data_IF_998450743018
#
_entry.id   IF_998450743018
#
_cell.length_a   1.000
_cell.length_b   1.000
_cell.length_c   1.000
_cell.angle_alpha   90.00
_cell.angle_beta   90.00
_cell.angle_gamma   90.00
#
_symmetry.space_group_name_H-M   'P 1'
#
loop_
_entity.id
_entity.type
_entity.pdbx_description
1 polymer ?
#
# COMPACT_ATOMS: atom_id res chain seq x y z
N UNK A 1 -17.88 16.50 -12.26
CA UNK A 1 -18.11 15.77 -10.86
C UNK A 1 -16.00 16.20 -10.43
N UNK A 2 -16.06 16.71 -9.44
CA UNK A 2 -14.68 17.59 -9.47
C UNK A 2 -14.19 16.45 -8.22
N UNK A 3 -13.39 15.18 -8.79
CA UNK A 3 -12.50 14.22 -7.77
C UNK A 3 -11.39 14.59 -6.93
N UNK A 4 -11.19 16.08 -7.13
CA UNK A 4 -10.04 16.61 -6.63
C UNK A 4 -9.99 17.76 -5.37
N UNK A 5 -11.28 17.88 -5.15
CA UNK A 5 -12.02 18.96 -4.13
C UNK A 5 -11.95 18.15 -2.80
N UNK A 6 -12.04 17.13 -3.10
CA UNK A 6 -12.20 16.34 -1.79
C UNK A 6 -10.86 16.09 -0.64
N UNK A 7 -11.19 17.46 0.74
CA UNK A 7 -10.22 17.15 1.87
C UNK A 7 -8.76 15.99 1.71
N UNK A 8 -7.67 16.94 1.85
CA UNK A 8 -6.81 15.69 1.38
C UNK A 8 -5.93 14.70 2.57
N UNK A 9 -6.90 15.08 3.75
CA UNK A 9 -6.84 14.34 4.93
C UNK A 9 -8.04 12.60 4.06
N UNK A 10 -8.99 12.75 3.61
CA UNK A 10 -9.63 11.75 3.00
C UNK A 10 -9.03 10.79 1.93
N UNK A 11 -8.56 11.93 0.95
CA UNK A 11 -7.37 11.18 -0.40
C UNK A 11 -6.72 10.30 0.03
N UNK A 12 -5.64 10.93 1.59
CA UNK A 12 -4.81 10.41 2.57
C UNK A 12 -4.66 8.84 2.58
N UNK A 13 -6.41 9.27 3.89
CA UNK A 13 -7.05 8.01 4.42
C UNK A 13 -7.50 6.50 3.09
N UNK A 14 -7.69 6.86 2.27
CA UNK A 14 -8.28 6.17 1.03
C UNK A 14 -7.36 5.53 0.85
N UNK A 15 -6.17 5.91 0.03
CA UNK A 15 -4.63 5.71 -0.27
C UNK A 15 -4.18 4.76 0.84
N UNK A 16 -4.28 5.03 2.44
CA UNK A 16 -3.52 4.25 3.17
C UNK A 16 -4.73 2.50 3.28
N UNK A 17 -5.69 2.92 3.01
CA UNK A 17 -6.67 1.70 3.12
C UNK A 17 -6.04 0.66 1.65
N UNK A 18 -6.00 1.08 0.73
CA UNK A 18 -5.27 0.82 -0.55
C UNK A 18 -4.53 0.01 -0.16
N UNK A 19 -3.18 0.76 0.06
CA UNK A 19 -1.95 0.05 0.65
C UNK A 19 -2.19 -1.15 1.44
N UNK A 20 -3.04 -0.26 2.18
CA UNK A 20 -2.69 -1.62 3.62
C UNK A 20 -3.80 -3.02 3.01
N UNK A 21 -4.84 -2.93 1.99
CA UNK A 21 -5.38 -3.81 1.53
C UNK A 21 -4.42 -4.75 0.32
N UNK A 22 -3.56 -4.02 -0.35
CA UNK A 22 -2.60 -4.28 -1.15
C UNK A 22 -1.07 -5.42 -0.05
N UNK A 23 -1.14 -5.15 1.19
CA UNK A 23 -0.42 -5.53 1.98
C UNK A 23 -0.86 -6.84 2.41
N UNK A 24 -2.18 -6.93 2.52
CA UNK A 24 -3.19 -7.95 3.14
C UNK A 24 -3.26 -9.19 1.97
N UNK A 25 -3.02 -8.13 0.83
CA UNK A 25 -3.40 -9.41 -0.25
C UNK A 25 -2.16 -10.05 -0.54
N UNK A 26 -0.60 -9.69 -0.15
CA UNK A 26 0.59 -9.95 -0.27
C UNK A 26 0.62 -11.39 0.84
N UNK A 27 0.24 -10.93 2.22
CA UNK A 27 0.16 -11.61 2.99
C UNK A 27 -0.71 -13.09 2.78
N UNK A 28 -1.79 -12.49 2.16
CA UNK A 28 -2.38 -14.31 1.67
C UNK A 28 -1.86 -15.45 0.99
N UNK A 29 -0.90 -15.24 -0.01
CA UNK A 29 -0.12 -15.98 -0.57
C UNK A 29 1.30 -16.34 0.45
N UNK A 30 1.93 -15.74 1.37
CA UNK A 30 2.40 -15.81 2.13
C UNK A 30 2.07 -16.87 3.16
N UNK A 31 1.20 -16.81 3.77
CA UNK A 31 0.28 -17.50 4.50
C UNK A 31 0.22 -19.14 3.86
N UNK A 32 -0.30 -19.20 2.75
CA UNK A 32 -0.74 -20.27 1.72
C UNK A 32 0.79 -20.94 1.83
N UNK A 33 2.17 -20.34 1.45
CA UNK A 33 3.15 -20.93 1.20
C UNK A 33 3.14 -22.04 2.82
N UNK A 34 2.87 -21.49 3.96
CA UNK A 34 2.84 -22.40 4.74
C UNK A 34 2.10 -23.84 5.43
N UNK A 35 0.70 -23.48 4.94
CA UNK A 35 -0.22 -24.41 4.93
C UNK A 35 -0.36 -25.37 3.32
N UNK A 36 0.20 -25.22 2.20
CA UNK A 36 -0.02 -25.67 1.20
C UNK A 36 -1.05 -26.02 1.15
N UNK A 37 -2.29 -25.60 0.57
CA UNK A 37 -3.33 -25.57 0.58
C UNK A 37 -3.91 -25.34 -0.80
N UNK A 38 -3.27 -24.06 -0.95
CA UNK A 38 -3.99 -23.64 -2.76
C UNK A 38 -2.69 -23.65 -4.10
N UNK A 39 -3.15 -23.68 -5.27
CA UNK A 39 -1.86 -23.58 -6.56
C UNK A 39 -0.73 -22.85 -6.41
N UNK A 40 0.18 -23.52 -6.25
CA UNK A 40 1.40 -22.23 -6.22
C UNK A 40 0.99 -21.25 -7.48
N UNK A 41 0.53 -21.80 -8.55
CA UNK A 41 0.88 -20.91 -9.85
C UNK A 41 -0.46 -19.19 -9.43
N UNK A 42 -1.74 -19.51 -8.98
CA UNK A 42 -2.39 -18.51 -8.74
C UNK A 42 -1.82 -17.57 -7.38
N UNK A 43 -1.41 -17.91 -6.36
CA UNK A 43 -0.62 -17.20 -5.43
C UNK A 43 0.41 -16.08 -6.23
N UNK A 44 1.01 -16.64 -7.17
CA UNK A 44 2.06 -15.83 -7.60
C UNK A 44 1.98 -14.98 -8.25
N UNK A 45 0.76 -14.54 -9.14
CA UNK A 45 -0.02 -13.76 -9.67
C UNK A 45 -0.84 -12.46 -8.40
N UNK A 46 -1.48 -13.28 -7.60
CA UNK A 46 -1.86 -12.67 -6.77
C UNK A 46 -1.07 -11.96 -6.06
N UNK A 47 0.63 -12.23 -5.69
CA UNK A 47 1.68 -11.52 -4.95
C UNK A 47 2.27 -10.38 -5.83
N UNK A 48 1.83 -11.07 -7.09
CA UNK A 48 2.04 -9.46 -8.13
C UNK A 48 1.37 -8.50 -7.84
N UNK A 49 0.09 -8.85 -8.21
CA UNK A 49 -0.88 -8.04 -8.05
C UNK A 49 -1.55 -7.10 -6.44
N UNK A 50 -0.66 -8.14 -5.61
CA UNK A 50 -0.47 -7.45 -4.17
C UNK A 50 0.54 -6.11 -4.09
N UNK A 51 1.62 -6.42 -4.80
CA UNK A 51 3.06 -5.44 -5.03
C UNK A 51 2.72 -4.11 -5.95
N UNK A 52 1.36 -4.69 -7.21
CA UNK A 52 1.31 -3.58 -7.86
C UNK A 52 0.50 -2.70 -7.32
N UNK A 53 -0.71 -3.09 -6.14
CA UNK A 53 -1.10 -2.31 -5.32
C UNK A 53 -0.70 -1.78 -4.00
N UNK A 54 1.06 -1.89 -3.26
CA UNK A 54 1.83 -1.51 -2.61
C UNK A 54 2.33 -0.47 -3.66
N UNK A 55 2.83 -0.62 -4.89
CA UNK A 55 3.49 0.30 -5.99
C UNK A 55 2.78 1.87 -5.83
N UNK A 56 1.08 1.24 -6.45
CA UNK A 56 0.36 2.58 -6.30
C UNK A 56 0.01 3.39 -5.32
N UNK A 57 -0.25 2.15 -4.04
CA UNK A 57 0.10 3.63 -2.71
C UNK A 57 1.05 4.15 -2.08
N UNK A 58 2.25 3.35 -2.61
CA UNK A 58 3.62 4.06 -2.37
C UNK A 58 3.75 5.38 -3.46
N UNK A 59 3.19 5.47 -4.38
CA UNK A 59 3.29 6.51 -5.52
C UNK A 59 2.60 7.48 -4.91
N UNK A 60 0.92 7.63 -4.31
CA UNK A 60 0.38 8.06 -3.89
C UNK A 60 0.95 8.83 -2.33
N UNK A 61 1.20 7.77 -1.78
CA UNK A 61 1.79 8.33 0.02
C UNK A 61 2.92 9.49 -0.29
N UNK A 62 3.33 9.00 -1.18
CA UNK A 62 5.12 9.85 -1.61
C UNK A 62 4.02 10.99 -2.02
N UNK A 63 3.38 10.72 -2.98
CA UNK A 63 2.52 12.60 -3.86
C UNK A 63 2.15 13.47 -2.70
N UNK A 64 1.58 12.99 -1.91
CA UNK A 64 0.75 13.14 -0.55
C UNK A 64 1.69 14.16 0.08
N UNK A 65 2.60 13.03 0.55
CA UNK A 65 4.14 14.21 1.24
C UNK A 65 4.47 15.05 0.59
N UNK A 66 4.80 15.13 -1.00
CA UNK A 66 5.35 16.40 -1.69
C UNK A 66 4.40 17.41 -1.92
N UNK A 67 2.90 17.04 -1.50
CA UNK A 67 1.94 18.12 -1.60
C UNK A 67 2.24 19.27 -0.43
N UNK A 68 2.75 20.96 -0.71
CA UNK A 68 2.98 21.53 0.42
C UNK A 68 1.67 21.95 0.91
N UNK A 69 0.69 21.80 1.29
CA UNK A 69 -0.79 22.26 1.46
C UNK A 69 -1.10 21.08 2.76
N UNK A 70 -0.36 20.70 3.30
CA UNK A 70 -1.01 19.48 4.35
C UNK A 70 -0.11 20.01 5.62
N UNK A 71 -1.60 20.15 6.67
CA UNK A 71 -1.44 20.59 7.92
C UNK A 71 -0.53 19.28 8.79
N UNK A 72 0.13 19.84 9.50
CA UNK A 72 1.26 18.89 10.12
C UNK A 72 0.68 17.84 10.91
N UNK A 73 -0.09 17.70 11.29
CA UNK A 73 -0.83 15.97 11.83
C UNK A 73 -0.90 14.87 10.58
N UNK A 74 -1.40 15.39 9.52
CA UNK A 74 -1.61 14.28 8.19
C UNK A 74 -0.03 13.62 7.90
N UNK A 75 0.72 15.08 7.95
CA UNK A 75 2.38 14.90 6.88
C UNK A 75 2.84 13.69 8.44
N UNK A 76 2.74 13.46 9.66
CA UNK A 76 3.40 12.66 10.10
C UNK A 76 2.78 11.54 9.99
N UNK A 77 1.46 11.01 9.76
CA UNK A 77 0.78 10.20 9.76
C UNK A 77 1.57 9.46 8.25
N UNK A 78 1.65 10.54 7.41
CA UNK A 78 1.73 10.30 5.68
C UNK A 78 3.42 9.83 5.80
N UNK A 79 4.17 10.04 6.56
CA UNK A 79 5.44 9.44 6.92
C UNK A 79 5.61 8.18 7.35
N UNK A 80 4.80 8.13 8.37
CA UNK A 80 4.78 6.84 9.01
C UNK A 80 4.12 5.67 8.17
N UNK A 81 3.36 5.85 7.19
CA UNK A 81 2.84 5.23 5.98
C UNK A 81 3.52 4.65 5.02
N UNK A 82 4.31 5.72 4.56
CA UNK A 82 5.49 5.62 3.46
C UNK A 82 6.83 4.93 3.45
N UNK A 83 6.84 4.92 4.95
CA UNK A 83 7.70 3.80 6.29
C UNK A 83 7.08 2.68 6.14
N UNK A 84 6.26 2.05 6.22
CA UNK A 84 5.61 1.02 6.36
C UNK A 84 5.34 -0.20 4.89
N UNK A 85 5.01 1.00 4.23
CA UNK A 85 4.82 0.62 2.80
C UNK A 85 6.01 0.28 2.01
N UNK A 86 7.27 1.23 2.42
CA UNK A 86 8.66 1.04 1.72
C UNK A 86 8.97 -0.73 2.55
N UNK A 87 8.88 -0.73 3.79
CA UNK A 87 9.81 -1.92 4.44
C UNK A 87 8.74 -3.32 4.22
N UNK A 88 7.69 -2.74 3.87
CA UNK A 88 6.72 -4.44 3.47
C UNK A 88 7.20 -4.38 2.02
N UNK A 89 7.44 -3.46 0.96
CA UNK A 89 7.86 -3.77 -0.63
C UNK A 89 9.15 -3.92 -0.42
N UNK A 90 9.93 -3.89 0.28
CA UNK A 90 11.65 -4.25 -0.26
C UNK A 90 11.11 -5.92 0.90
N UNK A 91 9.99 -6.47 1.80
CA UNK A 91 10.48 -7.46 2.59
C UNK A 91 9.45 -8.62 1.34
N UNK A 92 9.07 -8.24 0.71
CA UNK A 92 8.39 -8.34 -0.51
C UNK A 92 9.40 -8.66 -1.83
N UNK A 93 10.15 -7.98 -2.28
CA UNK A 93 11.10 -7.99 -3.50
C UNK A 93 12.28 -8.96 -2.75
N UNK A 94 12.70 -8.83 -1.55
CA UNK A 94 13.88 -9.67 -1.55
C UNK A 94 13.88 -11.05 -1.13
N UNK A 95 12.12 -11.87 -0.83
CA UNK A 95 11.60 -12.95 -1.25
C UNK A 95 12.00 -13.81 -2.68
#
# INVERSE_FOLDING_TARGET
MSWIDQDPRKLLQRCFIIGLVGILLCIIPLANTVWTIFDPQKLNFLNGFGLLAQLIALSIAVYVLRMRKIAEGPKDKAKSMVIVLGVALVFFMLR
#
